data_IF_926901290707
#
_entry.id   IF_926901290707
#
_cell.length_a   1.000
_cell.length_b   1.000
_cell.length_c   1.000
_cell.angle_alpha   90.00
_cell.angle_beta   90.00
_cell.angle_gamma   90.00
#
_symmetry.space_group_name_H-M   'P 1'
#
loop_
_entity.id
_entity.type
_entity.pdbx_description
1 polymer ?
#
# COMPACT_ATOMS: atom_id res chain seq x y z
N UNK A 1 -7.68 -14.09 -34.38
CA UNK A 1 -6.55 -13.70 -33.55
C UNK A 1 -6.90 -12.42 -32.89
N UNK A 2 -8.16 -11.87 -32.59
CA UNK A 2 -9.25 -10.75 -32.44
C UNK A 2 -10.07 -11.42 -31.10
N UNK A 3 -9.55 -10.62 -29.96
CA UNK A 3 -10.23 -10.77 -29.12
C UNK A 3 -9.88 -9.62 -27.94
N UNK A 4 -8.58 -9.66 -27.45
CA UNK A 4 -8.47 -8.57 -26.52
C UNK A 4 -8.37 -7.13 -26.36
N UNK A 5 -8.34 -6.62 -27.56
CA UNK A 5 -8.78 -4.79 -27.52
C UNK A 5 -9.90 -4.05 -27.46
N UNK A 6 -10.98 -5.40 -27.40
CA UNK A 6 -12.58 -4.54 -27.66
C UNK A 6 -13.44 -4.59 -26.10
N UNK A 7 -12.58 -4.68 -25.32
CA UNK A 7 -13.48 -5.19 -23.77
C UNK A 7 -13.25 -3.93 -22.85
N UNK A 8 -12.47 -3.25 -22.76
CA UNK A 8 -11.96 -2.79 -21.43
C UNK A 8 -12.03 -1.10 -21.88
N UNK A 9 -12.65 -0.69 -22.16
CA UNK A 9 -12.95 0.53 -21.96
C UNK A 9 -14.33 1.06 -22.19
N UNK A 10 -15.26 0.59 -21.50
CA UNK A 10 -17.07 1.10 -21.34
C UNK A 10 -16.92 2.59 -21.10
N UNK A 11 -16.64 3.25 -22.13
CA UNK A 11 -16.86 4.80 -22.26
C UNK A 11 -18.02 5.45 -21.58
N UNK A 12 -18.26 5.96 -20.84
CA UNK A 12 -19.11 6.36 -19.84
C UNK A 12 -19.43 7.99 -20.88
N UNK A 13 -20.59 8.38 -21.61
CA UNK A 13 -20.81 9.35 -22.23
C UNK A 13 -20.53 10.63 -22.17
N UNK A 14 -19.54 10.66 -20.93
CA UNK A 14 -18.83 12.41 -20.20
C UNK A 14 -17.27 12.13 -20.67
N UNK A 15 -17.01 11.21 -21.39
CA UNK A 15 -15.45 11.80 -21.31
C UNK A 15 -14.46 11.55 -20.12
N UNK A 16 -15.11 10.76 -19.08
CA UNK A 16 -14.37 10.53 -17.75
C UNK A 16 -14.08 8.87 -18.04
N UNK A 17 -12.70 8.91 -18.35
CA UNK A 17 -12.00 7.23 -17.87
C UNK A 17 -12.56 6.84 -15.81
N UNK A 18 -13.29 6.21 -15.56
CA UNK A 18 -13.57 5.92 -14.65
C UNK A 18 -12.89 5.56 -13.86
N UNK A 19 -11.88 6.24 -12.46
CA UNK A 19 -10.44 5.69 -12.45
C UNK A 19 -11.06 4.27 -11.39
N UNK A 20 -11.91 4.36 -10.72
CA UNK A 20 -12.00 3.44 -9.43
C UNK A 20 -12.05 2.49 -10.00
N UNK A 21 -12.88 1.92 -11.36
CA UNK A 21 -12.88 0.92 -11.97
C UNK A 21 -11.28 -0.11 -12.58
N UNK A 22 -10.45 0.53 -13.06
CA UNK A 22 -9.38 0.82 -13.58
C UNK A 22 -8.56 -0.13 -12.28
N UNK A 23 -8.70 0.84 -11.27
CA UNK A 23 -7.74 0.73 -10.58
C UNK A 23 -8.02 -0.76 -9.40
N UNK A 24 -9.18 -1.11 -9.71
CA UNK A 24 -10.18 -2.58 -9.23
C UNK A 24 -9.27 -3.41 -9.75
N UNK A 25 -9.40 -3.46 -11.22
CA UNK A 25 -9.01 -4.72 -11.99
C UNK A 25 -7.29 -4.65 -11.88
N UNK A 26 -6.71 -3.58 -11.92
CA UNK A 26 -5.48 -3.94 -11.79
C UNK A 26 -4.73 -4.30 -10.00
N UNK A 27 -5.52 -3.37 -9.72
CA UNK A 27 -5.43 -4.36 -7.96
C UNK A 27 -5.42 -5.76 -7.75
N UNK A 28 -6.69 -6.08 -8.60
CA UNK A 28 -6.88 -7.88 -8.38
C UNK A 28 -6.11 -8.06 -9.24
N UNK A 29 -5.42 -7.65 -10.85
CA UNK A 29 -4.14 -8.62 -10.89
C UNK A 29 -3.09 -8.49 -10.41
N UNK A 30 -2.68 -7.53 -9.79
CA UNK A 30 -1.37 -7.07 -9.37
C UNK A 30 -1.53 -7.81 -7.97
N UNK A 31 -2.66 -8.41 -7.27
CA UNK A 31 -1.93 -8.93 -5.66
C UNK A 31 -1.71 -10.62 -5.89
N UNK A 32 -2.02 -11.50 -6.40
CA UNK A 32 -1.99 -12.62 -6.29
C UNK A 32 -0.03 -13.16 -7.09
N UNK A 33 0.59 -12.20 -7.45
CA UNK A 33 2.09 -11.71 -7.78
C UNK A 33 2.70 -11.07 -6.56
N UNK A 34 2.07 -10.46 -6.12
CA UNK A 34 2.44 -9.50 -5.02
C UNK A 34 2.62 -10.22 -3.36
N UNK A 35 1.47 -11.74 -3.40
CA UNK A 35 1.17 -12.15 -2.17
C UNK A 35 2.62 -13.51 -2.48
N UNK A 36 2.43 -13.83 -3.85
CA UNK A 36 3.70 -14.92 -4.28
C UNK A 36 5.03 -14.23 -4.02
N UNK A 37 5.56 -13.28 -4.66
CA UNK A 37 6.51 -12.60 -4.67
C UNK A 37 7.15 -12.41 -2.83
N UNK A 38 6.22 -11.63 -2.15
CA UNK A 38 6.15 -11.48 -0.79
C UNK A 38 6.68 -12.93 0.27
N UNK A 39 5.85 -14.03 0.01
CA UNK A 39 5.59 -14.92 0.51
C UNK A 39 7.17 -15.39 0.26
N UNK A 40 7.70 -15.27 -0.94
CA UNK A 40 9.28 -16.26 -1.71
C UNK A 40 10.30 -15.30 -0.57
N UNK A 41 9.67 -14.04 -0.58
CA UNK A 41 10.58 -12.70 -0.08
C UNK A 41 11.29 -13.33 1.15
N UNK A 42 9.74 -13.29 2.11
CA UNK A 42 10.29 -13.79 3.88
C UNK A 42 10.47 -15.09 4.39
N UNK A 43 10.65 -16.12 2.67
CA UNK A 43 11.57 -17.76 3.22
C UNK A 43 12.51 -17.37 2.88
N UNK A 44 13.06 -16.89 1.40
CA UNK A 44 14.17 -17.13 0.95
C UNK A 44 15.02 -15.66 0.75
N UNK A 45 14.79 -14.59 0.27
CA UNK A 45 14.90 -13.14 0.33
C UNK A 45 15.48 -12.37 1.80
N UNK A 46 14.99 -12.80 3.31
CA UNK A 46 15.21 -12.19 4.30
C UNK A 46 16.38 -12.12 4.96
N UNK A 47 16.81 -13.51 4.59
CA UNK A 47 17.78 -13.79 5.11
C UNK A 47 19.13 -13.23 4.66
N UNK A 48 19.44 -13.41 2.99
CA UNK A 48 20.12 -12.59 2.50
C UNK A 48 20.12 -11.14 2.08
N UNK A 49 19.06 -10.59 2.49
CA UNK A 49 18.71 -9.15 2.26
C UNK A 49 18.94 -8.48 3.61
N UNK A 50 19.21 -8.95 4.93
CA UNK A 50 19.03 -8.71 6.30
C UNK A 50 20.10 -7.36 6.56
N UNK A 51 21.03 -7.46 5.70
CA UNK A 51 22.01 -6.01 5.34
C UNK A 51 21.92 -4.99 4.79
N UNK A 52 20.84 -5.31 4.04
CA UNK A 52 20.33 -4.52 2.72
C UNK A 52 19.02 -3.62 3.39
N UNK A 53 18.66 -4.59 4.29
CA UNK A 53 16.77 -3.97 4.79
C UNK A 53 17.82 -2.92 5.94
N UNK A 54 18.73 -2.98 6.24
CA UNK A 54 19.37 -2.22 6.99
C UNK A 54 19.57 -0.32 6.18
N UNK A 55 18.62 0.02 6.46
CA UNK A 55 18.93 1.61 5.84
C UNK A 55 20.19 2.24 5.48
N UNK A 56 20.92 1.95 4.29
CA UNK A 56 21.80 2.52 4.09
C UNK A 56 21.92 4.19 4.23
N UNK A 57 21.10 4.99 4.32
CA UNK A 57 20.92 6.18 4.53
C UNK A 57 21.09 6.42 6.32
N UNK A 58 20.26 5.80 7.26
CA UNK A 58 20.67 6.03 8.35
C UNK A 58 22.10 5.63 8.29
N UNK A 59 22.95 4.60 8.48
CA UNK A 59 24.07 4.01 8.13
C UNK A 59 25.22 4.61 7.86
N UNK A 60 24.74 5.94 6.23
CA UNK A 60 25.75 7.23 6.16
C UNK A 60 25.43 8.54 6.65
N UNK A 61 24.18 8.57 7.11
CA UNK A 61 23.81 10.51 7.70
C UNK A 61 23.38 9.73 8.95
N UNK A 62 23.36 8.75 9.68
CA UNK A 62 22.83 8.65 10.85
C UNK A 62 21.42 9.17 11.79
N UNK A 63 20.84 9.64 10.24
CA UNK A 63 19.11 10.63 10.21
C UNK A 63 18.32 9.07 10.06
N UNK A 64 16.74 8.86 9.94
CA UNK A 64 16.19 8.18 9.63
C UNK A 64 15.74 8.43 8.37
N UNK A 65 15.49 7.83 7.41
CA UNK A 65 14.68 8.65 6.34
C UNK A 65 13.29 8.29 6.92
N UNK A 66 11.69 9.01 6.14
CA UNK A 66 10.95 8.63 6.33
C UNK A 66 9.96 7.28 5.91
N UNK A 67 10.81 6.52 4.88
CA UNK A 67 10.76 4.60 4.68
C UNK A 67 11.65 4.01 5.56
N UNK A 68 12.33 4.35 6.31
CA UNK A 68 12.79 3.61 6.95
C UNK A 68 12.15 2.66 7.89
N UNK A 69 12.73 1.30 7.54
CA UNK A 69 12.04 0.03 8.24
C UNK A 69 10.70 -0.40 7.58
N UNK A 70 10.53 0.22 6.23
CA UNK A 70 9.53 -0.63 5.53
C UNK A 70 9.28 -1.70 4.87
N UNK A 71 10.48 -2.27 4.24
CA UNK A 71 10.87 -3.68 4.28
C UNK A 71 11.18 -5.03 5.36
N UNK A 72 11.28 -4.84 6.69
CA UNK A 72 10.97 -5.13 7.93
C UNK A 72 9.65 -4.92 7.83
N UNK A 73 8.25 -3.57 7.88
CA UNK A 73 7.34 -4.19 8.50
C UNK A 73 7.04 -5.08 7.37
N UNK A 74 6.93 -4.73 6.33
CA UNK A 74 6.41 -5.72 5.08
C UNK A 74 6.68 -7.29 5.60
N UNK A 75 8.22 -7.73 6.21
CA UNK A 75 8.86 -8.82 6.64
C UNK A 75 7.38 -9.56 8.13
N UNK A 76 7.70 -8.74 8.69
CA UNK A 76 6.94 -8.94 9.79
C UNK A 76 5.13 -8.89 9.70
N UNK A 77 5.03 -8.43 8.70
CA UNK A 77 3.30 -8.37 8.33
C UNK A 77 3.03 -9.88 7.57
N UNK A 78 4.02 -10.74 6.66
CA UNK A 78 3.92 -12.12 5.74
C UNK A 78 4.04 -12.76 7.49
N UNK A 79 5.14 -12.43 7.88
CA UNK A 79 5.20 -13.86 8.84
C UNK A 79 3.75 -13.63 10.13
N UNK A 80 2.68 -12.62 9.87
CA UNK A 80 1.84 -12.97 11.10
C UNK A 80 1.94 -12.08 12.21
N UNK A 81 3.21 -11.06 12.56
CA UNK A 81 3.34 -10.55 13.23
C UNK A 81 3.08 -8.75 12.97
N UNK A 82 1.97 -8.57 13.36
CA UNK A 82 1.03 -7.22 13.02
C UNK A 82 1.55 -6.18 13.77
N UNK A 83 1.49 -6.08 15.01
CA UNK A 83 2.27 -5.71 16.29
C UNK A 83 3.88 -4.81 16.05
N UNK A 84 4.38 -5.80 15.91
CA UNK A 84 6.08 -5.97 15.62
C UNK A 84 5.95 -5.29 13.99
N UNK A 85 5.02 -5.48 12.98
CA UNK A 85 4.52 -4.94 11.58
C UNK A 85 4.66 -2.84 12.13
N UNK A 86 3.57 -2.99 13.11
CA UNK A 86 3.13 -1.38 13.25
C UNK A 86 4.09 -0.74 13.63
N UNK A 87 4.62 -0.88 14.43
CA UNK A 87 6.16 -0.22 15.72
C UNK A 87 7.31 0.08 14.37
N UNK A 88 7.53 -0.71 13.40
CA UNK A 88 8.37 -0.83 12.47
C UNK A 88 7.83 0.81 11.58
N UNK A 89 6.98 0.29 10.44
CA UNK A 89 6.48 1.22 10.28
C UNK A 89 4.80 0.93 9.80
N UNK A 90 4.20 2.12 10.69
CA UNK A 90 2.31 1.96 10.36
C UNK A 90 1.92 2.27 9.04
N UNK A 91 2.89 2.82 8.24
CA UNK A 91 1.92 2.82 6.83
C UNK A 91 2.05 1.59 5.78
N UNK A 92 2.56 0.47 6.60
CA UNK A 92 2.45 -0.75 5.44
C UNK A 92 1.08 -1.38 5.91
N UNK A 93 0.77 -1.26 7.05
CA UNK A 93 -0.66 -1.98 7.47
C UNK A 93 -1.42 -0.94 7.35
N UNK A 94 -1.41 0.77 7.27
CA UNK A 94 -2.42 1.43 6.38
C UNK A 94 -2.78 1.16 5.06
N UNK A 95 -1.58 1.16 4.43
CA UNK A 95 -1.84 1.07 2.67
C UNK A 95 -2.58 -0.58 3.06
N UNK A 96 -2.36 -1.37 3.30
CA UNK A 96 -3.21 -3.05 3.38
C UNK A 96 -4.67 -2.41 3.66
N UNK A 97 -4.82 -2.01 5.24
CA UNK A 97 -6.47 -1.49 5.50
C UNK A 97 -7.12 -0.80 4.16
N UNK A 98 -6.50 0.14 3.93
CA UNK A 98 -6.94 1.43 3.17
C UNK A 98 -7.28 0.37 1.29
N UNK A 99 -6.29 -0.63 1.03
CA UNK A 99 -6.50 -1.48 -0.31
C UNK A 99 -8.15 -2.32 0.30
N UNK A 100 -7.76 -3.18 1.24
CA UNK A 100 -8.91 -3.78 1.27
C UNK A 100 -10.45 -3.14 1.70
N UNK A 101 -10.63 -1.97 2.47
CA UNK A 101 -11.32 -0.80 1.78
C UNK A 101 -12.01 -0.83 0.99
N UNK A 102 -10.99 0.00 0.29
CA UNK A 102 -11.61 0.12 -1.79
C UNK A 102 -12.27 -0.98 -1.96
N UNK A 103 -11.45 -2.67 -1.96
CA UNK A 103 -12.10 -3.30 -2.72
C UNK A 103 -13.27 -3.98 -1.92
N UNK A 104 -13.84 -3.73 -0.79
CA UNK A 104 -15.09 -3.87 0.21
C UNK A 104 -16.12 -3.19 -0.27
N UNK A 105 -15.51 -1.71 -0.41
CA UNK A 105 -16.54 -0.64 -0.63
C UNK A 105 -16.84 -0.59 -2.71
N UNK A 106 -15.89 -1.50 -3.35
CA UNK A 106 -16.45 -1.36 -4.61
C UNK A 106 -17.00 -2.94 -4.85
N UNK A 107 -16.89 -4.17 -4.48
CA UNK A 107 -17.82 -5.24 -3.73
C UNK A 107 -19.19 -4.76 -3.52
N UNK A 108 -19.19 -4.39 -2.26
CA UNK A 108 -20.78 -3.83 -1.34
C UNK A 108 -21.33 -2.95 -2.35
N UNK A 109 -21.07 -2.55 -3.44
CA UNK A 109 -21.04 -1.18 -4.53
C UNK A 109 -22.30 -1.83 -5.63
N UNK A 110 -21.05 -3.24 -6.43
CA UNK A 110 -21.18 -3.65 -7.29
C UNK A 110 -22.78 -5.37 -6.64
N UNK A 111 -22.64 -5.26 -5.99
CA UNK A 111 -23.72 -6.11 -4.87
C UNK A 111 -24.89 -5.58 -4.84
N UNK A 112 -24.52 -4.24 -4.30
CA UNK A 112 -25.79 -3.51 -4.28
C UNK A 112 -26.70 -2.73 -5.11
N UNK A 113 -27.25 -3.52 -6.47
CA UNK A 113 -27.97 -2.88 -7.45
C UNK A 113 -28.58 -2.17 -7.34
N UNK A 114 -28.78 -1.27 -6.52
CA UNK A 114 -30.06 0.22 -6.21
C UNK A 114 -29.49 1.62 -6.10
N UNK A 115 -29.62 1.93 -6.76
CA UNK A 115 -29.58 3.66 -7.07
C UNK A 115 -29.36 4.63 -5.74
N UNK A 116 -28.35 4.41 -5.12
CA UNK A 116 -27.40 5.16 -4.28
C UNK A 116 -26.32 5.93 -5.15
N UNK A 117 -26.86 7.47 -5.41
CA UNK A 117 -25.59 8.35 -6.22
C UNK A 117 -24.53 7.96 -6.25
N UNK A 118 -24.15 8.18 -7.81
CA UNK A 118 -22.20 7.50 -7.67
C UNK A 118 -21.11 8.52 -7.80
N UNK A 119 -21.12 8.53 -5.87
CA UNK A 119 -20.17 9.26 -5.93
C UNK A 119 -19.20 9.00 -5.94
N UNK A 120 -18.06 9.53 -6.86
CA UNK A 120 -16.65 9.16 -7.16
C UNK A 120 -15.65 8.73 -5.97
N UNK A 121 -14.96 7.92 -5.60
CA UNK A 121 -14.43 7.25 -4.57
C UNK A 121 -13.07 8.31 -4.73
N UNK A 122 -12.60 9.60 -4.11
CA UNK A 122 -11.75 10.42 -3.84
C UNK A 122 -10.58 9.35 -3.71
N UNK A 123 -9.79 8.50 -4.36
CA UNK A 123 -8.63 7.90 -3.72
C UNK A 123 -7.54 9.04 -3.91
N UNK A 124 -7.18 10.04 -4.36
CA UNK A 124 -6.56 11.14 -3.41
C UNK A 124 -6.44 11.57 -2.29
N UNK A 125 -7.60 11.04 -1.46
CA UNK A 125 -8.01 11.17 0.20
C UNK A 125 -6.72 9.83 1.04
N UNK A 126 -6.80 9.03 0.30
CA UNK A 126 -5.73 7.62 0.65
C UNK A 126 -4.99 8.11 0.68
N UNK A 127 -4.27 8.62 -0.49
CA UNK A 127 -2.79 9.15 -0.78
C UNK A 127 -2.57 9.94 0.44
N UNK A 128 -3.03 11.20 0.38
CA UNK A 128 -3.13 12.06 1.40
C UNK A 128 -3.07 11.65 2.77
N UNK A 129 -3.70 10.89 3.54
CA UNK A 129 -3.50 9.76 4.74
C UNK A 129 -2.27 9.20 4.85
N UNK A 130 -1.91 8.21 3.49
CA UNK A 130 -0.51 7.92 4.09
C UNK A 130 0.53 8.91 4.00
N UNK A 131 0.64 9.69 3.12
CA UNK A 131 1.52 10.82 3.09
C UNK A 131 1.87 11.20 4.87
N UNK A 132 0.56 11.87 5.35
CA UNK A 132 0.36 12.76 6.51
C UNK A 132 0.88 11.63 7.80
N UNK A 133 0.57 10.14 7.18
CA UNK A 133 1.06 9.24 8.70
C UNK A 133 2.66 8.78 8.59
N UNK A 134 2.81 8.61 7.23
CA UNK A 134 4.26 8.70 6.80
C UNK A 134 5.34 9.61 7.62
N UNK A 135 4.69 11.38 7.41
CA UNK A 135 5.72 12.19 7.69
C UNK A 135 5.06 12.44 9.23
N UNK A 136 3.91 12.14 9.64
CA UNK A 136 4.06 12.12 11.52
C UNK A 136 5.03 10.31 11.84
N UNK A 137 4.62 9.25 11.31
CA UNK A 137 6.11 8.98 11.81
C UNK A 137 7.45 9.14 12.05
N UNK A 138 8.17 9.75 10.81
CA UNK A 138 9.24 10.21 10.52
C UNK A 138 9.29 11.65 11.86
N UNK A 139 8.69 12.11 11.95
CA UNK A 139 8.99 13.34 12.70
C UNK A 139 8.86 13.00 14.29
N UNK A 140 8.19 11.60 14.64
CA UNK A 140 8.11 11.41 15.63
C UNK A 140 9.69 10.71 15.71
N UNK A 141 10.04 10.08 14.75
CA UNK A 141 11.76 9.22 14.84
C UNK A 141 12.92 10.54 14.94
N UNK A 142 12.46 11.41 14.57
CA UNK A 142 13.58 12.18 14.43
C UNK A 142 13.32 12.84 15.57
N UNK A 143 12.28 13.37 16.09
CA UNK A 143 12.26 14.37 17.98
C UNK A 143 12.70 13.29 18.87
N UNK A 144 12.74 12.09 18.98
CA UNK A 144 13.18 10.71 19.70
C UNK A 144 15.15 11.28 19.30
N UNK A 145 15.56 10.88 18.64
CA UNK A 145 16.63 11.25 17.86
C UNK A 145 17.60 12.61 18.29
N UNK A 146 17.02 13.79 18.14
CA UNK A 146 17.31 14.93 18.88
C UNK A 146 17.27 14.83 20.07
N UNK A 147 16.26 14.36 20.95
CA UNK A 147 16.50 13.76 22.06
C UNK A 147 17.58 13.10 22.63
N UNK A 148 17.74 12.42 22.17
CA UNK A 148 18.64 11.17 22.96
C UNK A 148 20.18 11.50 22.53
N UNK A 149 20.05 13.05 21.44
CA UNK A 149 21.56 13.19 21.30
C UNK A 149 22.02 14.39 22.11
#
# INVERSE_FOLDING_TARGET
>A
MISWMTCITKMDSSGKIRVDDFFYQVGKVIWIPFCIAGFWFVHYGYERYSSFAECAVKRRCGFPCPGCGGTRAFYYLFQGEFIKSFLYNPVVIYGILAYFHFMLLYLFRKHSRKTVIRKEIYIPYYLYFAIVILLIQWCIKLIIILFFL
#
